data_IF_029232727246
#
_entry.id   IF_029232727246
#
_cell.length_a   1.000
_cell.length_b   1.000
_cell.length_c   1.000
_cell.angle_alpha   90.00
_cell.angle_beta   90.00
_cell.angle_gamma   90.00
#
_symmetry.space_group_name_H-M   'P 1'
#
loop_
_entity.id
_entity.type
_entity.pdbx_description
1 polymer ?
#
# COMPACT_ATOMS: atom_id res chain seq x y z
N UNK A 1 14.10 1.85 5.57
CA UNK A 1 13.02 0.99 4.87
C UNK A 1 11.95 1.61 4.11
N UNK A 2 11.41 1.76 2.94
CA UNK A 2 10.56 2.49 2.47
C UNK A 2 8.91 1.40 2.82
N UNK A 3 7.98 2.21 3.07
CA UNK A 3 6.71 1.42 2.72
C UNK A 3 5.67 1.80 2.32
N UNK A 4 5.34 1.08 0.82
CA UNK A 4 4.29 1.64 0.15
C UNK A 4 2.58 1.35 0.52
N UNK A 5 1.96 2.22 0.16
CA UNK A 5 0.39 1.87 -0.10
C UNK A 5 -0.07 1.91 -1.65
N UNK A 6 -0.94 1.30 -1.89
CA UNK A 6 -2.01 1.55 -3.12
C UNK A 6 -3.32 2.62 -2.53
N UNK A 7 -3.61 3.62 -2.81
CA UNK A 7 -4.77 4.20 -2.72
C UNK A 7 -5.17 5.15 -4.46
N UNK A 8 -6.48 5.28 -4.28
CA UNK A 8 -7.13 6.20 -5.19
C UNK A 8 -6.76 7.61 -5.21
N UNK A 9 -6.87 8.40 -6.34
CA UNK A 9 -6.87 9.70 -6.66
C UNK A 9 -7.74 10.62 -5.75
N UNK A 10 -9.06 9.79 -5.74
CA UNK A 10 -9.93 10.72 -5.26
C UNK A 10 -10.05 10.61 -3.78
N UNK A 11 -9.91 9.55 -2.88
CA UNK A 11 -9.45 9.34 -1.64
C UNK A 11 -8.85 10.49 -1.00
N UNK A 12 -9.82 11.03 0.20
CA UNK A 12 -8.99 12.39 0.73
C UNK A 12 -8.30 12.02 1.77
N UNK A 13 -8.45 10.89 1.93
CA UNK A 13 -7.52 9.97 3.44
C UNK A 13 -5.97 9.79 3.40
N UNK A 14 -5.63 10.05 4.15
CA UNK A 14 -3.65 9.44 4.44
C UNK A 14 -3.95 7.67 4.84
N UNK A 15 -4.03 7.17 4.06
CA UNK A 15 -3.97 5.49 4.46
C UNK A 15 -2.89 4.71 5.43
N UNK A 16 -2.02 6.08 5.60
CA UNK A 16 -0.46 5.53 6.61
C UNK A 16 -1.43 5.68 8.37
N UNK A 17 -1.65 7.23 8.10
CA UNK A 17 -2.42 7.76 9.67
C UNK A 17 -3.86 7.91 9.58
N UNK A 18 -4.44 7.91 8.18
CA UNK A 18 -6.21 7.85 8.48
C UNK A 18 -6.84 6.17 7.65
N UNK A 19 -6.23 5.30 8.50
CA UNK A 19 -6.43 3.94 7.95
C UNK A 19 -8.04 3.53 7.49
N UNK A 20 -8.72 3.75 8.73
CA UNK A 20 -9.64 3.40 8.51
C UNK A 20 -10.78 4.21 7.87
N UNK A 21 -10.37 5.68 7.97
CA UNK A 21 -11.30 6.10 6.81
C UNK A 21 -10.93 5.87 5.57
N UNK A 22 -9.54 5.92 5.11
CA UNK A 22 -9.29 5.85 4.07
C UNK A 22 -9.64 4.10 3.70
N UNK A 23 -9.90 3.64 4.51
CA UNK A 23 -10.54 1.80 4.23
C UNK A 23 -11.78 1.93 3.76
N UNK A 24 -12.99 2.42 4.74
CA UNK A 24 -14.03 3.00 4.40
C UNK A 24 -14.39 3.71 2.81
N UNK A 25 -13.74 4.56 3.10
CA UNK A 25 -13.72 5.58 1.77
C UNK A 25 -13.57 4.35 -0.15
N UNK A 26 -12.78 3.65 -0.27
CA UNK A 26 -11.95 2.62 -0.45
C UNK A 26 -13.37 1.63 -0.72
N UNK A 27 -13.53 0.98 0.20
CA UNK A 27 -15.18 -0.20 0.11
C UNK A 27 -15.85 0.64 -0.46
N UNK A 28 -16.71 2.06 0.05
CA UNK A 28 -18.16 2.28 -0.11
C UNK A 28 -17.81 2.93 -1.90
N UNK A 29 -16.68 3.21 -1.85
CA UNK A 29 -16.30 3.27 -3.76
C UNK A 29 -16.59 2.10 -5.09
N UNK A 30 -16.11 1.02 -4.18
CA UNK A 30 -16.16 -0.11 -4.36
C UNK A 30 -14.93 -0.73 -5.36
N UNK A 31 -13.70 0.27 -5.03
CA UNK A 31 -12.66 0.06 -5.41
C UNK A 31 -11.49 -1.55 -4.54
N UNK A 32 -11.46 -1.41 -3.84
CA UNK A 32 -10.76 -2.29 -2.56
C UNK A 32 -9.14 -2.82 -2.97
N UNK A 33 -9.16 -1.80 -2.99
CA UNK A 33 -7.50 -1.52 -3.24
C UNK A 33 -6.90 -2.74 -2.47
N UNK A 34 -7.01 -2.75 -1.29
CA UNK A 34 -6.69 -3.98 -0.39
C UNK A 34 -6.45 -5.30 -1.33
N UNK A 35 -7.64 -6.23 -1.64
CA UNK A 35 -8.19 -7.31 -2.18
C UNK A 35 -7.51 -7.08 -3.39
N UNK A 36 -7.51 -6.17 -4.40
CA UNK A 36 -6.68 -6.18 -5.39
C UNK A 36 -5.51 -6.12 -5.50
N UNK A 37 -4.88 -5.19 -4.73
CA UNK A 37 -3.60 -5.47 -4.20
C UNK A 37 -2.71 -7.28 -3.67
N UNK A 38 -3.87 -7.55 -2.96
CA UNK A 38 -3.69 -8.45 -2.77
C UNK A 38 -3.47 -10.19 -3.65
N UNK A 39 -4.26 -9.61 -4.50
CA UNK A 39 -4.31 -10.97 -5.88
C UNK A 39 -2.98 -10.26 -6.59
N UNK A 40 -1.81 -9.91 -6.68
CA UNK A 40 -1.12 -9.10 -7.66
C UNK A 40 -0.02 -9.73 -6.72
N UNK A 41 0.31 -9.12 -5.44
CA UNK A 41 1.81 -9.38 -4.71
C UNK A 41 1.72 -10.70 -4.64
N UNK A 42 2.87 -11.24 -4.24
CA UNK A 42 3.68 -12.27 -4.28
C UNK A 42 4.44 -12.39 -2.96
N UNK A 43 3.79 -12.20 -1.93
CA UNK A 43 4.51 -12.55 -0.55
C UNK A 43 4.41 -13.74 -0.03
N UNK A 44 5.29 -14.14 0.62
CA UNK A 44 5.51 -15.59 1.78
C UNK A 44 5.84 -15.25 2.61
N UNK A 45 5.51 -16.14 3.80
CA UNK A 45 6.20 -16.36 4.52
C UNK A 45 7.80 -17.21 4.91
N UNK A 46 8.21 -17.33 3.59
CA UNK A 46 9.62 -17.69 3.43
C UNK A 46 10.07 -16.35 2.71
N UNK A 47 9.62 -15.15 2.58
CA UNK A 47 10.14 -14.17 2.02
C UNK A 47 10.67 -13.43 3.00
N UNK A 48 11.88 -12.90 3.38
CA UNK A 48 12.22 -11.61 4.22
C UNK A 48 10.96 -10.14 4.76
N UNK A 49 11.15 -9.82 5.28
CA UNK A 49 9.98 -8.12 5.30
C UNK A 49 10.97 -7.35 4.52
N UNK A 50 11.74 -7.28 4.07
CA UNK A 50 12.17 -6.58 3.17
C UNK A 50 11.83 -6.70 1.57
N UNK A 51 11.90 -8.57 1.35
CA UNK A 51 11.08 -9.24 0.37
C UNK A 51 9.69 -8.55 -0.23
N UNK A 52 9.22 -8.91 0.72
CA UNK A 52 7.72 -8.64 1.06
C UNK A 52 7.39 -7.60 0.68
N UNK A 53 8.38 -6.53 1.00
CA UNK A 53 8.10 -4.69 0.87
C UNK A 53 8.20 -4.79 -0.55
N UNK A 54 9.48 -5.06 -1.19
CA UNK A 54 9.65 -5.20 -2.40
C UNK A 54 8.32 -5.42 -3.66
N UNK A 55 7.89 -7.01 -3.31
CA UNK A 55 6.81 -7.14 -3.89
C UNK A 55 5.78 -6.56 -3.84
N UNK A 56 5.44 -6.17 -2.47
CA UNK A 56 4.24 -5.37 -2.68
C UNK A 56 4.45 -4.20 -3.29
N UNK A 57 5.82 -3.38 -3.48
CA UNK A 57 5.94 -2.04 -4.23
C UNK A 57 5.95 -2.39 -5.89
N UNK A 58 6.10 -3.63 -6.11
CA UNK A 58 6.28 -4.28 -7.63
C UNK A 58 4.67 -4.29 -8.30
N UNK A 59 3.91 -5.03 -7.14
CA UNK A 59 2.37 -5.42 -7.29
C UNK A 59 1.65 -3.70 -7.49
N UNK A 60 2.19 -2.52 -6.24
CA UNK A 60 1.64 -1.77 -6.48
C UNK A 60 1.92 -0.71 -7.98
N UNK A 61 3.32 -1.19 -8.20
CA UNK A 61 3.77 -0.06 -9.49
C UNK A 61 2.72 -0.58 -11.18
N UNK A 62 2.75 -2.59 -10.92
CA UNK A 62 2.34 -3.18 -11.98
C UNK A 62 0.22 -2.60 -12.23
N UNK A 63 0.15 -2.34 -11.00
CA UNK A 63 -1.53 -1.62 -10.74
C UNK A 63 -1.49 -0.54 -11.48
N UNK A 64 -0.57 0.18 -11.03
CA UNK A 64 -0.44 1.69 -11.73
C UNK A 64 -0.26 2.02 -13.71
N UNK A 65 0.91 1.13 -13.66
CA UNK A 65 1.73 0.87 -14.67
C UNK A 65 0.12 0.17 -16.21
N UNK A 66 -0.82 -0.49 -15.60
CA UNK A 66 -1.79 -1.01 -16.28
C UNK A 66 -2.97 -0.36 -16.00
N UNK A 67 -2.99 0.91 -15.04
CA UNK A 67 -4.70 1.36 -14.69
C UNK A 67 -4.96 2.57 -16.43
N UNK A 68 -5.93 2.11 -16.93
CA UNK A 68 -5.94 2.82 -18.68
C UNK A 68 -6.79 4.07 -17.57
N UNK A 69 -7.41 4.13 -16.77
CA UNK A 69 -8.20 4.99 -16.34
C UNK A 69 -7.30 6.29 -15.33
N UNK A 70 -6.28 5.78 -14.66
CA UNK A 70 -5.67 6.83 -13.84
C UNK A 70 -6.08 7.13 -12.52
N UNK A 71 -6.89 6.51 -11.49
CA UNK A 71 -7.11 5.81 -10.62
C UNK A 71 -6.66 5.77 -9.65
N UNK A 72 -5.20 4.61 -9.61
CA UNK A 72 -4.67 4.58 -9.02
C UNK A 72 -3.43 5.47 -8.56
N UNK A 73 -2.82 5.54 -7.25
CA UNK A 73 -1.92 6.36 -6.93
C UNK A 73 -1.20 5.48 -5.86
N UNK A 74 0.47 5.48 -5.90
CA UNK A 74 1.12 4.80 -4.96
C UNK A 74 1.39 6.10 -3.73
N UNK A 75 1.45 5.94 -2.40
CA UNK A 75 1.83 6.77 -1.56
C UNK A 75 3.12 5.94 -1.14
N UNK A 76 4.15 6.84 -0.51
CA UNK A 76 5.87 6.09 0.21
C UNK A 76 6.03 6.78 1.33
N UNK A 77 5.99 6.52 2.20
CA UNK A 77 6.66 6.59 3.72
C UNK A 77 7.86 6.17 4.25
N UNK A 78 9.15 6.72 4.45
CA UNK A 78 9.98 6.20 4.98
C UNK A 78 9.31 5.89 6.35
N UNK A 79 10.31 4.52 6.39
CA UNK A 79 10.17 4.02 8.19
C UNK A 79 11.34 4.98 8.97
N UNK A 80 11.30 5.98 9.82
CA UNK A 80 12.22 6.21 10.97
C UNK A 80 12.61 4.81 11.66
N UNK A 81 13.87 4.55 11.84
CA UNK A 81 14.17 3.37 13.04
C UNK A 81 13.77 4.33 14.61
N UNK A 82 12.78 3.44 14.63
CA UNK A 82 12.41 3.96 16.28
C UNK A 82 13.55 4.06 17.31
N UNK A 83 13.97 5.27 18.06
CA UNK A 83 14.66 5.15 18.92
C UNK A 83 14.71 3.77 19.65
N UNK A 84 15.94 3.14 19.94
CA UNK A 84 16.26 1.80 20.72
C UNK A 84 15.19 2.20 22.01
N UNK A 85 14.38 1.66 22.33
CA UNK A 85 13.63 1.59 23.84
C UNK A 85 14.75 1.28 25.13
N UNK A 86 15.86 2.39 25.15
CA UNK A 86 16.47 2.16 26.51
C UNK A 86 15.55 2.10 27.99
N UNK A 87 15.35 0.76 28.03
CA UNK A 87 15.48 0.12 29.53
C UNK A 87 16.18 0.44 30.57
#
# INVERSE_FOLDING_TARGET
METCMLTTTDNPYDPFTQYEAWYRFDEDNGYHSCAFLARIARTSDQLSEQENMEEIERAINDIIKYDPLGIYKKVKRKLKPEPAVTM
#
